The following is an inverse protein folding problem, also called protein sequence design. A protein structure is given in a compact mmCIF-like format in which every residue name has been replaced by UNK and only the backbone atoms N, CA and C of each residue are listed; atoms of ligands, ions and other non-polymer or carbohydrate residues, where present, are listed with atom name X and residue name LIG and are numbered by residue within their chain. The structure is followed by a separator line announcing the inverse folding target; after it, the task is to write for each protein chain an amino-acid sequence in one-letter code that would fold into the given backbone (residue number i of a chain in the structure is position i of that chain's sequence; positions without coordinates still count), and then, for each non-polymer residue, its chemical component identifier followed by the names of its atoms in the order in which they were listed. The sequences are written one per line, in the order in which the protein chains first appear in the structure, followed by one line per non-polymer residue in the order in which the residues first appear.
data_IF_964926186292
#
_entry.id   IF_964926186292
#
_cell.length_a   1.000
_cell.length_b   1.000
_cell.length_c   1.000
_cell.angle_alpha   90.00
_cell.angle_beta   90.00
_cell.angle_gamma   90.00
#
_symmetry.space_group_name_H-M   'P 1'
#
loop_
_entity.id
_entity.type
_entity.pdbx_description
1 polymer ?
#
# COMPACT_ATOMS: atom_id res chain seq x y z
N UNK A 1 -2.16 -2.10 -5.31
CA UNK A 1 -0.46 -2.37 -5.00
C UNK A 1 -0.15 -2.22 -3.70
N UNK A 2 0.23 -2.82 -2.95
CA UNK A 2 0.24 -2.35 -1.56
C UNK A 2 2.58 -2.48 -1.54
N UNK A 3 2.95 -1.56 -0.87
CA UNK A 3 4.18 -1.19 -1.35
C UNK A 3 4.46 -1.06 0.43
N UNK A 4 5.63 -2.17 1.42
CA UNK A 4 5.49 -1.87 2.67
C UNK A 4 6.96 -2.14 2.87
N UNK A 5 7.93 -0.86 3.73
CA UNK A 5 8.58 -0.69 4.39
C UNK A 5 9.07 -1.58 4.56
N UNK A 6 10.51 -2.22 4.24
CA UNK A 6 10.96 -3.49 5.09
C UNK A 6 12.72 -2.83 5.79
N UNK A 7 12.67 -1.36 5.61
CA UNK A 7 13.80 -0.40 6.26
C UNK A 7 13.82 -1.67 7.83
N UNK A 8 15.30 -1.08 8.75
CA UNK A 8 15.73 -1.79 9.68
C UNK A 8 14.62 -1.22 11.19
N UNK A 9 14.30 -0.33 11.50
CA UNK A 9 12.97 0.10 12.27
C UNK A 9 12.43 -0.78 12.18
N UNK A 10 11.36 -0.83 10.75
CA UNK A 10 10.20 -2.27 11.11
C UNK A 10 10.60 -3.77 11.59
N UNK A 11 11.55 -4.00 12.17
CA UNK A 11 11.69 -4.91 12.97
C UNK A 11 10.88 -4.67 14.25
N UNK A 12 10.94 -4.05 14.88
CA UNK A 12 10.17 -3.79 16.31
C UNK A 12 8.74 -4.67 15.98
N UNK A 13 8.06 -4.24 14.51
CA UNK A 13 6.85 -4.98 14.62
C UNK A 13 6.36 -6.19 13.20
N UNK A 14 8.42 -6.46 12.95
CA UNK A 14 7.78 -7.57 11.75
C UNK A 14 7.25 -8.43 11.79
N UNK A 15 7.15 -9.11 13.16
CA UNK A 15 5.76 -10.12 12.91
C UNK A 15 4.23 -9.83 12.42
N UNK A 16 3.97 -9.24 13.01
CA UNK A 16 3.01 -7.99 12.86
C UNK A 16 2.68 -7.63 11.31
N UNK A 17 3.85 -6.89 11.00
CA UNK A 17 3.76 -6.54 9.49
C UNK A 17 3.76 -8.07 8.67
N UNK A 18 3.88 -8.73 8.58
CA UNK A 18 4.21 -9.88 8.14
C UNK A 18 2.39 -10.87 8.00
N UNK A 19 2.65 -11.04 9.53
CA UNK A 19 1.36 -11.21 9.45
C UNK A 19 -0.08 -10.65 8.29
N UNK A 20 0.10 -9.37 8.90
CA UNK A 20 -0.87 -8.45 8.14
C UNK A 20 -0.55 -8.65 6.58
N UNK A 21 0.16 -8.56 5.80
CA UNK A 21 0.73 -8.69 4.38
C UNK A 21 -0.20 -9.68 4.17
N UNK A 22 -0.15 -11.11 4.91
CA UNK A 22 -0.56 -12.38 4.61
C UNK A 22 -1.99 -12.26 4.52
N UNK A 23 -2.54 -11.17 5.47
CA UNK A 23 -4.30 -11.15 5.92
C UNK A 23 -4.41 -10.07 4.78
N UNK A 24 -3.91 -9.38 4.21
CA UNK A 24 -4.21 -8.54 2.93
C UNK A 24 -4.07 -9.05 1.78
N UNK A 25 -2.85 -10.18 1.16
CA UNK A 25 -3.46 -11.51 0.43
C UNK A 25 -4.65 -12.11 0.20
N UNK A 26 -5.03 -12.82 1.79
CA UNK A 26 -6.06 -13.26 2.06
C UNK A 26 -7.29 -12.26 1.74
N UNK A 27 -7.36 -11.27 1.74
CA UNK A 27 -8.65 -10.42 1.99
C UNK A 27 -9.45 -10.64 0.13
N UNK A 28 -7.87 -9.85 -0.61
CA UNK A 28 -8.02 -10.05 -1.87
C UNK A 28 -8.18 -10.82 -2.34
N UNK A 29 -8.20 -12.29 -2.04
CA UNK A 29 -8.57 -13.72 -2.41
C UNK A 29 -10.04 -13.81 -2.26
N UNK A 30 -10.34 -13.64 -0.76
CA UNK A 30 -11.78 -13.30 -0.86
C UNK A 30 -12.76 -12.28 -1.51
N UNK A 31 -12.38 -11.58 -1.76
CA UNK A 31 -13.18 -10.39 -2.15
C UNK A 31 -12.90 -11.10 -3.73
N UNK A 32 -12.06 -11.66 -4.74
CA UNK A 32 -12.29 -12.04 -5.95
C UNK A 32 -13.15 -13.27 -5.80
N UNK A 33 -13.46 -14.26 -4.64
CA UNK A 33 -14.51 -15.20 -4.47
C UNK A 33 -16.00 -14.74 -4.55
N UNK A 34 -16.20 -13.61 -3.35
CA UNK A 34 -17.11 -12.87 -3.51
C UNK A 34 -17.62 -11.84 -4.96
N UNK A 35 -16.66 -11.52 -5.99
CA UNK A 35 -17.18 -10.69 -7.15
C UNK A 35 -16.22 -11.47 -7.79
N UNK A 36 -17.25 -12.78 -8.69
CA UNK A 36 -16.61 -13.04 -9.50
C UNK A 36 -16.16 -12.43 -10.86
N UNK A 37 -17.07 -12.03 -11.08
CA UNK A 37 -17.25 -10.88 -12.49
C UNK A 37 -16.41 -9.86 -12.33
N UNK A 38 -15.62 -9.45 -11.14
CA UNK A 38 -14.30 -8.61 -11.31
C UNK A 38 -13.14 -9.13 -10.83
N UNK A 39 -12.15 -8.88 -12.03
CA UNK A 39 -10.92 -9.44 -12.29
C UNK A 39 -9.88 -8.89 -10.69
N UNK A 40 -9.55 -9.07 -9.76
CA UNK A 40 -8.63 -9.18 -8.82
C UNK A 40 -7.60 -8.89 -9.16
N UNK A 41 -6.17 -7.72 -9.18
CA UNK A 41 -4.93 -8.30 -9.63
C UNK A 41 -4.41 -7.54 -8.03
N UNK A 42 -3.44 -8.55 -7.64
CA UNK A 42 -1.85 -7.92 -6.64
C UNK A 42 -0.32 -7.43 -7.10
N UNK A 43 -0.11 -6.82 -7.03
CA UNK A 43 1.43 -6.11 -7.00
C UNK A 43 1.75 -5.80 -5.26
N UNK A 44 2.40 -6.45 -4.89
CA UNK A 44 3.02 -6.70 -3.43
C UNK A 44 4.73 -6.39 -3.72
N UNK A 45 5.30 -5.20 -3.34
CA UNK A 45 6.70 -4.77 -2.70
C UNK A 45 6.97 -4.66 -1.49
N UNK A 46 8.02 -5.17 -0.82
CA UNK A 46 8.45 -4.86 0.03
C UNK A 46 9.81 -4.54 0.07
N UNK A 47 10.46 -3.15 0.55
CA UNK A 47 11.84 -2.29 0.45
C UNK A 47 12.58 -1.80 1.48
N UNK A 48 13.84 -2.12 1.38
CA UNK A 48 15.14 -1.25 1.91
C UNK A 48 15.90 -0.59 0.97
N UNK A 49 16.85 -0.06 1.38
CA UNK A 49 17.64 0.67 0.57
C UNK A 49 18.38 -0.68 0.42
N UNK A 50 19.25 -1.90 -0.10
CA UNK A 50 19.53 -2.56 -0.45
C UNK A 50 18.86 -3.64 -1.25
N UNK A 51 17.42 -3.45 -1.28
CA UNK A 51 16.64 -4.54 -2.19
C UNK A 51 15.27 -3.72 -2.42
N UNK A 52 14.53 -3.88 -3.43
CA UNK A 52 13.36 -3.93 -3.67
C UNK A 52 12.69 -5.40 -4.42
N UNK A 53 12.30 -5.90 -3.26
CA UNK A 53 11.75 -7.03 -3.62
C UNK A 53 10.07 -7.08 -4.25
N UNK A 54 9.84 -7.25 -5.70
CA UNK A 54 8.49 -7.43 -5.76
C UNK A 54 8.33 -9.31 -5.95
N UNK A 55 7.49 -9.61 -4.80
CA UNK A 55 6.43 -10.33 -4.63
C UNK A 55 5.92 -11.30 -5.52
N UNK A 56 4.52 -9.93 -5.81
CA UNK A 56 3.96 -10.31 -6.67
C UNK A 56 3.89 -9.20 -7.92
N UNK A 57 3.50 -9.48 -8.97
CA UNK A 57 3.55 -8.12 -10.27
C UNK A 57 2.87 -8.26 -11.05
N UNK A 58 1.27 -7.41 -11.03
CA UNK A 58 0.11 -7.45 -11.40
C UNK A 58 -0.36 -9.07 -11.51
N UNK A 59 -0.45 -9.49 -10.87
CA UNK A 59 -0.85 -11.39 -10.54
C UNK A 59 -2.55 -11.47 -10.24
N UNK A 60 -3.18 -12.02 -11.26
CA UNK A 60 -4.35 -12.33 -10.84
C UNK A 60 -4.31 -12.90 -8.78
N UNK A 61 -5.50 -12.40 -8.65
CA UNK A 61 -5.48 -12.81 -6.83
C UNK A 61 -5.69 -14.22 -6.73
N UNK A 62 -6.50 -14.88 -7.40
CA UNK A 62 -6.55 -16.65 -7.11
C UNK A 62 -5.12 -17.31 -6.85
N UNK A 63 -3.74 -16.51 -7.79
CA UNK A 63 -2.65 -17.28 -8.28
C UNK A 63 -1.79 -16.78 -7.44
N UNK A 64 -2.24 -15.91 -6.10
CA UNK A 64 -1.45 -15.37 -5.20
C UNK A 64 -1.57 -16.33 -3.83
N UNK A 65 -0.44 -16.64 -3.32
CA UNK A 65 -0.14 -17.33 -2.04
C UNK A 65 0.16 -16.81 -0.61
N UNK A 66 0.40 -17.12 0.29
CA UNK A 66 1.03 -16.42 1.77
C UNK A 66 2.28 -16.15 1.26
N UNK A 67 3.06 -15.33 1.79
CA UNK A 67 4.30 -15.34 1.77
C UNK A 67 5.10 -16.01 3.01
N UNK A 68 5.85 -16.70 2.59
CA UNK A 68 7.18 -17.36 3.45
C UNK A 68 7.53 -16.55 4.50
N UNK A 69 8.09 -16.66 5.79
CA UNK A 69 8.88 -15.85 6.67
C UNK A 69 9.89 -15.30 6.85
N UNK A 70 10.97 -15.71 5.94
CA UNK A 70 11.90 -15.37 5.33
C UNK A 70 11.71 -14.35 4.31
N UNK A 71 10.89 -13.95 3.29
CA UNK A 71 10.23 -13.51 2.41
C UNK A 71 10.15 -11.80 2.73
N UNK A 72 10.12 -11.59 4.16
CA UNK A 72 10.17 -10.36 5.05
C UNK A 72 11.48 -10.19 6.04
N UNK A 73 12.36 -9.30 5.76
CA UNK A 73 13.52 -9.65 6.87
C UNK A 73 14.13 -7.91 6.83
N UNK A 74 13.32 -6.82 7.96
CA UNK A 74 13.78 -5.79 8.64
C UNK A 74 15.14 -5.48 8.16
N UNK A 75 16.06 -4.57 7.10
CA UNK A 75 17.27 -4.31 7.19
C UNK A 75 17.15 -2.67 6.69
N UNK A 76 18.77 -2.65 6.57
CA UNK A 76 19.08 -1.23 5.87
C UNK A 76 18.53 0.44 6.78
N UNK A 77 18.37 1.47 5.28
CA UNK A 77 17.64 2.18 4.82
C UNK A 77 16.04 2.70 4.55
N UNK A 78 16.01 3.56 4.34
CA UNK A 78 14.21 3.77 3.92
C UNK A 78 14.05 4.86 1.95
N UNK A 79 14.01 3.71 1.02
CA UNK A 79 14.41 4.82 -0.04
C UNK A 79 12.91 4.65 -0.76
N UNK A 80 12.27 5.46 0.18
CA UNK A 80 10.55 5.87 0.09
C UNK A 80 10.31 6.23 -1.59
N UNK A 81 10.87 7.09 -1.85
CA UNK A 81 10.29 7.91 -2.89
C UNK A 81 10.68 6.80 -4.02
N UNK A 82 11.87 6.53 -4.54
CA UNK A 82 12.34 5.56 -5.42
C UNK A 82 11.50 4.46 -5.58
N UNK A 83 11.38 3.90 -4.61
CA UNK A 83 10.47 2.37 -4.14
C UNK A 83 8.92 3.27 -5.18
N UNK A 84 8.14 3.89 -4.44
CA UNK A 84 6.71 4.35 -4.65
C UNK A 84 7.12 4.71 -6.40
N UNK A 85 7.91 5.62 -6.52
CA UNK A 85 8.36 6.23 -7.96
C UNK A 85 8.49 5.10 -9.29
N UNK A 86 9.21 3.95 -9.50
CA UNK A 86 9.78 2.85 -9.62
C UNK A 86 8.63 1.83 -9.91
N UNK A 87 7.82 1.32 -8.62
CA UNK A 87 6.56 0.54 -8.29
C UNK A 87 5.35 0.63 -9.04
N UNK A 88 5.23 2.27 -8.79
CA UNK A 88 3.72 2.72 -9.24
C UNK A 88 4.51 3.54 -10.85
N UNK A 89 5.50 3.63 -11.39
CA UNK A 89 5.37 3.64 -12.82
C UNK A 89 5.50 2.49 -13.70
N UNK A 90 5.88 1.26 -13.17
CA UNK A 90 5.93 0.04 -13.37
C UNK A 90 4.19 -0.65 -13.46
N UNK A 91 3.71 -0.09 -12.97
CA UNK A 91 2.19 -0.51 -12.74
C UNK A 91 1.22 0.19 -13.46
N UNK A 92 1.68 1.43 -13.55
CA UNK A 92 0.96 2.12 -14.70
C UNK A 92 1.20 1.96 -16.16
N UNK A 93 2.40 1.16 -16.43
CA UNK A 93 2.55 0.78 -17.71
C UNK A 93 1.76 -0.54 -18.01
N UNK A 94 0.71 -1.38 -17.01
CA UNK A 94 0.36 -2.50 -17.20
C UNK A 94 -1.24 -2.89 -17.09
N UNK A 95 -1.59 -1.78 -16.38
CA UNK A 95 -3.20 -1.55 -16.11
C UNK A 95 -3.92 -0.68 -17.12
N UNK A 96 -4.78 -0.92 -17.54
CA UNK A 96 -5.91 -0.63 -18.94
C UNK A 96 -6.48 1.13 -17.46
N UNK A 97 -7.18 1.38 -19.02
CA UNK A 97 -7.99 2.82 -18.83
C UNK A 97 -9.53 2.26 -18.12
N UNK A 98 -10.16 2.59 -17.22
CA UNK A 98 -11.05 2.09 -16.62
C UNK A 98 -10.47 1.27 -15.43
N UNK A 99 -9.50 0.42 -15.47
CA UNK A 99 -8.96 -0.33 -14.20
C UNK A 99 -9.23 0.80 -12.59
N UNK A 100 -9.83 0.15 -11.63
CA UNK A 100 -10.14 0.44 -10.22
C UNK A 100 -8.42 0.49 -9.73
N UNK A 101 -7.60 1.44 -9.76
CA UNK A 101 -5.96 1.13 -8.99
C UNK A 101 -6.04 1.78 -7.35
N UNK A 102 -5.87 0.80 -5.83
CA UNK A 102 -5.48 1.39 -5.13
C UNK A 102 -4.27 0.86 -4.99
N UNK A 103 -3.30 1.68 -4.43
CA UNK A 103 -2.15 2.08 -3.62
C UNK A 103 -2.05 2.34 -2.52
N UNK A 104 -1.87 1.12 -1.61
CA UNK A 104 -1.23 1.62 -0.28
C UNK A 104 0.07 1.45 0.32
N UNK A 105 0.73 2.21 0.93
CA UNK A 105 2.05 2.51 1.29
C UNK A 105 1.90 2.58 3.00
N UNK A 106 3.05 1.71 3.32
CA UNK A 106 3.10 1.06 4.71
C UNK A 106 4.49 1.26 5.33
N UNK A 107 4.56 2.50 6.45
CA UNK A 107 6.28 2.55 6.43
C UNK A 107 6.19 3.25 7.88
N UNK A 108 7.07 2.74 8.78
CA UNK A 108 7.58 3.37 10.13
C UNK A 108 8.77 4.52 9.97
N UNK A 109 8.90 4.83 8.93
CA UNK A 109 10.25 5.49 8.73
C UNK A 109 9.93 6.85 7.71
N UNK A 110 10.73 7.85 7.37
CA UNK A 110 10.92 8.87 6.59
C UNK A 110 11.83 8.86 5.81
N UNK A 111 11.21 9.30 4.49
CA UNK A 111 12.31 9.16 3.35
C UNK A 111 14.27 9.42 3.66
N UNK A 112 14.69 9.28 3.60
CA UNK A 112 16.32 9.26 3.98
C UNK A 112 17.34 8.61 3.01
N UNK A 113 17.19 8.29 1.62
CA UNK A 113 18.09 7.48 0.91
C UNK A 113 17.59 7.40 -0.88
N UNK A 114 16.67 7.88 -0.77
CA UNK A 114 16.31 8.06 -2.15
C UNK A 114 17.15 8.74 -3.23
N UNK A 115 17.60 8.27 -4.43
CA UNK A 115 18.37 9.25 -5.69
C UNK A 115 18.02 9.34 -6.56
N UNK A 116 16.64 8.39 -7.10
CA UNK A 116 16.47 8.87 -8.35
C UNK A 116 15.18 9.57 -8.42
N UNK A 117 13.98 9.15 -7.30
CA UNK A 117 13.08 10.45 -7.75
C UNK A 117 13.11 10.98 -6.61
N UNK A 118 12.72 12.25 -6.47
CA UNK A 118 12.42 13.28 -5.53
C UNK A 118 11.05 13.04 -4.95
N UNK A 119 10.44 13.88 -3.99
CA UNK A 119 9.35 14.48 -3.55
C UNK A 119 8.14 15.66 -4.23
N UNK A 120 9.01 15.99 -4.94
CA UNK A 120 8.52 16.65 -5.85
C UNK A 120 7.73 16.11 -7.52
N UNK A 121 8.96 14.60 -7.67
CA UNK A 121 8.66 13.89 -8.75
C UNK A 121 7.47 13.08 -7.92
N UNK A 122 7.63 12.80 -7.03
CA UNK A 122 5.98 11.59 -6.32
C UNK A 122 4.75 12.24 -6.52
N UNK A 123 5.32 13.65 -6.38
CA UNK A 123 3.56 14.79 -6.02
C UNK A 123 2.76 15.21 -7.64
N UNK A 124 3.82 14.86 -8.14
CA UNK A 124 3.08 15.14 -9.59
C UNK A 124 2.92 13.78 -9.99
N UNK A 125 3.61 12.80 -9.63
CA UNK A 125 3.13 11.73 -10.52
C UNK A 125 1.70 11.08 -9.36
N UNK A 126 1.65 11.08 -8.60
CA UNK A 126 0.26 10.64 -7.54
C UNK A 126 -1.09 11.52 -8.34
N UNK A 127 -0.44 12.93 -8.33
CA UNK A 127 -1.60 14.06 -8.79
C UNK A 127 -2.26 13.73 -9.77
N UNK A 128 -1.04 12.93 -11.07
CA UNK A 128 -1.71 13.15 -11.96
C UNK A 128 -2.31 11.43 -12.36
N UNK A 129 -2.08 10.63 -11.33
CA UNK A 129 -2.90 9.32 -11.56
C UNK A 129 -4.09 9.68 -10.83
N UNK A 130 -4.34 10.01 -10.19
CA UNK A 130 -5.73 10.72 -8.80
C UNK A 130 -6.11 11.30 -9.93
N UNK A 131 -6.01 11.82 -11.11
CA UNK A 131 -7.06 12.56 -12.00
C UNK A 131 -7.55 11.35 -12.88
N UNK A 132 -6.75 9.97 -13.04
CA UNK A 132 -6.64 8.77 -13.47
C UNK A 132 -7.93 7.77 -12.91
N UNK A 133 -8.20 8.17 -11.92
CA UNK A 133 -9.36 7.83 -10.84
C UNK A 133 -8.11 6.63 -9.85
N UNK A 134 -6.84 6.55 -9.73
CA UNK A 134 -6.30 6.09 -8.96
C UNK A 134 -6.36 6.38 -7.44
N UNK A 135 -6.71 5.49 -6.25
CA UNK A 135 -6.66 6.32 -4.71
C UNK A 135 -5.23 5.40 -4.55
N UNK A 136 -4.43 6.66 -3.37
CA UNK A 136 -3.61 6.42 -2.74
C UNK A 136 -3.93 6.31 -1.07
N UNK A 137 -3.50 5.41 -0.58
CA UNK A 137 -3.19 5.53 1.02
C UNK A 137 -2.06 5.40 1.42
N UNK A 138 -1.52 6.24 2.26
CA UNK A 138 -0.20 6.33 3.56
C UNK A 138 -0.75 5.86 4.75
N UNK A 139 -0.11 5.00 4.87
CA UNK A 139 -0.02 3.90 6.34
C UNK A 139 1.41 4.63 7.27
N UNK A 140 1.67 5.27 8.52
CA UNK A 140 2.63 5.26 9.34
C UNK A 140 2.18 5.07 10.90
N UNK A 141 3.80 5.17 11.27
CA UNK A 141 3.24 4.70 12.77
C UNK A 141 3.17 6.45 13.05
N UNK A 142 2.91 6.50 14.52
CA UNK A 142 2.55 7.25 15.74
C UNK A 142 3.99 8.41 15.84
N UNK A 143 5.12 8.16 15.71
CA UNK A 143 6.18 9.02 15.79
C UNK A 143 6.27 9.54 14.46
N UNK A 144 5.82 9.28 13.36
CA UNK A 144 5.85 10.17 12.28
C UNK A 144 4.77 11.43 11.83
N UNK A 145 4.96 12.32 11.15
CA UNK A 145 4.01 13.39 10.79
C UNK A 145 3.28 12.88 9.39
N UNK A 146 2.76 11.80 9.55
CA UNK A 146 2.28 10.78 8.56
C UNK A 146 1.02 12.01 7.97
N UNK A 147 0.20 12.93 8.32
CA UNK A 147 -0.38 13.59 7.66
C UNK A 147 0.12 14.72 6.72
N UNK A 148 1.32 14.86 7.55
CA UNK A 148 1.79 15.91 6.42
C UNK A 148 3.06 15.86 5.93
N UNK A 149 3.33 14.18 6.01
CA UNK A 149 3.78 13.19 4.69
C UNK A 149 3.25 12.78 3.48
N UNK A 150 1.29 12.27 3.76
CA UNK A 150 0.45 11.76 2.79
C UNK A 150 0.65 12.90 2.11
N UNK A 151 0.19 14.36 2.54
CA UNK A 151 -0.42 15.71 1.85
C UNK A 151 1.14 16.09 1.09
N UNK A 152 1.98 16.34 1.23
CA UNK A 152 3.38 16.44 0.50
C UNK A 152 3.47 15.71 -0.44
N UNK A 153 3.67 14.92 -0.59
CA UNK A 153 2.96 13.43 -1.74
C UNK A 153 1.89 13.34 -2.40
N UNK A 154 0.71 14.83 -2.15
CA UNK A 154 -1.08 14.78 -2.87
C UNK A 154 -1.50 13.16 -2.67
N UNK A 155 -1.10 12.92 -1.44
CA UNK A 155 -2.26 11.51 -0.82
C UNK A 155 -2.97 12.06 -0.09
N UNK A 156 -4.34 12.38 0.00
CA UNK A 156 -5.30 12.31 0.71
C UNK A 156 -6.04 11.79 1.53
N UNK A 157 -5.38 10.48 1.47
CA UNK A 157 -5.98 9.10 2.24
C UNK A 157 -4.99 8.79 3.40
N UNK A 158 -5.03 8.80 4.12
CA UNK A 158 -4.10 8.32 5.45
C UNK A 158 -4.15 8.25 6.82
N UNK A 159 -3.58 7.42 7.18
CA UNK A 159 -3.96 6.12 8.49
C UNK A 159 -2.97 6.39 9.62
N UNK A 160 -2.92 6.89 11.03
CA UNK A 160 -1.84 6.45 11.88
C UNK A 160 -1.99 5.43 12.93
N UNK A 161 -1.19 4.64 13.47
CA UNK A 161 -0.55 4.05 14.14
C UNK A 161 0.78 3.53 15.14
N UNK A 162 -0.18 3.34 16.20
CA UNK A 162 1.12 2.76 17.19
C UNK A 162 2.43 2.16 16.63
N UNK A 163 3.38 1.90 17.12
CA UNK A 163 4.65 1.80 16.49
C UNK A 163 4.63 0.28 17.66
N UNK A 164 3.52 -0.49 18.33
CA UNK A 164 3.44 -1.87 19.15
C UNK A 164 2.85 -3.01 18.30
N UNK A 165 2.70 -3.52 18.93
CA UNK A 165 2.13 -5.14 18.45
C UNK A 165 0.49 -5.15 18.44
N UNK A 166 -0.41 -3.91 19.11
CA UNK A 166 -2.13 -4.25 19.37
C UNK A 166 -1.75 -3.08 17.89
N UNK A 167 -1.16 -2.18 17.95
CA UNK A 167 -1.78 -1.15 17.18
C UNK A 167 -1.35 -1.21 15.43
N UNK A 168 -0.20 -2.58 15.35
CA UNK A 168 -0.42 -2.80 14.38
C UNK A 168 -1.53 -3.79 13.60
N UNK A 169 -1.59 -4.42 14.39
CA UNK A 169 -3.06 -5.28 14.68
C UNK A 169 -3.68 -4.64 14.13
N UNK A 170 -4.38 -3.44 14.52
CA UNK A 170 -5.73 -2.34 14.70
C UNK A 170 -5.09 -1.81 13.59
N UNK A 171 -3.79 -1.63 12.89
CA UNK A 171 -4.01 -0.82 11.63
C UNK A 171 -4.05 -1.83 10.58
N UNK A 172 -3.86 -2.76 10.30
CA UNK A 172 -4.27 -4.25 9.52
C UNK A 172 -5.75 -3.98 9.42
N UNK A 173 -6.34 -4.25 10.80
CA UNK A 173 -7.81 -4.67 10.41
C UNK A 173 -9.01 -3.82 9.71
N UNK A 174 -8.54 -1.93 10.15
CA UNK A 174 -8.51 -0.99 9.61
C UNK A 174 -8.18 -0.76 8.29
N UNK A 175 -7.06 -0.79 7.40
CA UNK A 175 -6.91 -1.61 5.94
C UNK A 175 -7.70 -2.27 5.54
N UNK A 176 -8.41 -3.69 6.25
CA UNK A 176 -8.69 -4.56 5.47
C UNK A 176 -10.20 -3.86 5.75
N UNK A 177 -11.13 -3.56 6.45
CA UNK A 177 -12.11 -2.36 5.99
C UNK A 177 -12.31 -1.71 5.48
N UNK A 178 -11.59 -1.25 5.31
CA UNK A 178 -11.32 -0.05 3.81
C UNK A 178 -11.70 -0.74 2.48
N UNK A 179 -10.54 -1.56 2.48
CA UNK A 179 -10.16 -2.38 1.14
C UNK A 179 -11.35 -2.95 0.79
N UNK A 180 -11.99 -3.81 1.93
CA UNK A 180 -13.31 -4.76 1.52
C UNK A 180 -14.59 -3.38 1.02
N UNK A 181 -14.88 -2.53 1.95
CA UNK A 181 -15.40 -1.13 1.48
C UNK A 181 -15.17 -0.80 -0.14
N UNK A 182 -13.76 0.05 -0.01
CA UNK A 182 -13.54 -0.01 -1.51
C UNK A 182 -14.12 -0.62 -2.35
N UNK A 183 -13.39 -2.42 -2.43
CA UNK A 183 -14.13 -2.94 -3.60
C UNK A 183 -15.68 -3.07 -3.36
N UNK A 184 -16.73 -3.33 -2.84
CA UNK A 184 -17.92 -2.91 -2.62
C UNK A 184 -18.31 -1.80 -3.53
N UNK A 185 -17.82 -0.52 -3.51
CA UNK A 185 -18.14 0.31 -4.01
C UNK A 185 -17.89 0.61 -5.54
N UNK A 186 -16.80 -0.13 -5.96
CA UNK A 186 -15.99 -0.54 -7.52
C UNK A 186 -17.44 -1.64 -7.88
N UNK A 187 -17.69 -2.48 -7.44
CA UNK A 187 -18.91 -3.55 -7.81
C UNK A 187 -19.68 -3.08 -7.67
N UNK A 188 -20.23 -1.82 -6.93
CA UNK A 188 -21.40 -1.04 -7.06
C UNK A 188 -21.60 0.00 -8.03
N UNK A 189 -20.46 0.27 -8.62
CA UNK A 189 -20.30 1.79 -9.82
C UNK A 189 -20.43 2.60 -9.10
N UNK A 190 -20.16 3.08 -7.60
CA UNK A 190 -20.27 3.73 -6.46
C UNK A 190 -18.56 4.59 -6.13
N UNK A 191 -18.88 5.73 -6.35
CA UNK A 191 -17.94 6.44 -6.32
C UNK A 191 -17.34 6.82 -4.49
N UNK A 192 -16.43 6.20 -4.51
CA UNK A 192 -15.75 6.50 -2.90
C UNK A 192 -15.61 8.21 -2.97
N UNK A 193 -16.28 8.71 -1.78
CA UNK A 193 -16.05 10.32 -1.40
C UNK A 193 -14.97 10.40 -1.15
N UNK A 194 -14.28 11.61 -1.49
CA UNK A 194 -12.52 11.86 -0.96
C UNK A 194 -12.22 12.45 0.02
N UNK A 195 -10.77 11.62 0.81
CA UNK A 195 -10.64 11.56 2.22
C UNK A 195 -12.08 10.32 3.47
N UNK A 196 -12.40 9.70 2.52
CA UNK A 196 -13.30 8.40 3.27
C UNK A 196 -12.98 7.41 3.73
N UNK A 197 -11.76 6.81 2.98
CA UNK A 197 -11.25 5.53 2.58
C UNK A 197 -11.17 4.65 3.74
N UNK A 198 -10.83 5.12 4.96
CA UNK A 198 -10.58 5.02 6.58
C UNK A 198 -11.31 5.32 7.67
N UNK A 199 -12.69 6.23 6.73
CA UNK A 199 -13.38 6.26 7.71
C UNK A 199 -14.53 5.05 7.94
N UNK A 200 -14.98 5.57 9.39
CA UNK A 200 -16.11 4.24 9.32
C UNK A 200 -17.48 4.54 9.18
N UNK A 201 -17.55 5.23 8.17
CA UNK A 201 -19.46 5.38 7.96
C UNK A 201 -20.48 4.61 7.38
#
# INVERSE_FOLDING_TARGET
MIIVDESGSMSVIRKQAFAGMNETLSTVRSIQDQYPDTEQRVTLVTFDSEHMKLHYDNVEAKHTQNLKWQAYNPCAATPLYDTIGKSVSKLNAMVDKGDNVLVTIITDGEENCSQEWSLQMINKLIGKLKEQGWTFTLIGTDNLDVESMAHSMCIDEHLKFCEDAAGTDEMFLKERKARVRFNCCVAGNIAMKKGSFFSEE
#
